data_IF_832170628393
#
_entry.id   IF_832170628393
#
_cell.length_a   1.000
_cell.length_b   1.000
_cell.length_c   1.000
_cell.angle_alpha   90.00
_cell.angle_beta   90.00
_cell.angle_gamma   90.00
#
_symmetry.space_group_name_H-M   'P 1'
#
loop_
_entity.id
_entity.type
_entity.pdbx_description
1 polymer ?
#
# COMPACT_ATOMS: atom_id res chain seq x y z
N UNK A 1 22.39 -53.57 -0.81
CA UNK A 1 20.96 -54.02 -1.56
C UNK A 1 19.84 -52.91 -1.23
N UNK A 2 19.21 -52.31 -1.58
CA UNK A 2 18.19 -51.64 -1.10
C UNK A 2 17.07 -53.52 -1.14
N UNK A 3 15.68 -53.19 -0.39
CA UNK A 3 15.05 -54.57 -0.43
C UNK A 3 14.19 -53.84 -1.40
N UNK A 4 13.71 -54.94 -2.20
CA UNK A 4 12.49 -54.99 -3.19
C UNK A 4 11.23 -54.39 -3.06
N UNK A 5 11.19 -54.32 -1.94
CA UNK A 5 10.00 -53.92 -1.57
C UNK A 5 9.35 -52.28 -1.28
N UNK A 6 10.83 -51.53 -1.49
CA UNK A 6 10.98 -49.89 -0.84
C UNK A 6 11.35 -49.40 -2.44
N UNK A 7 11.07 -49.83 -3.86
CA UNK A 7 11.32 -49.17 -5.04
C UNK A 7 9.67 -48.47 -5.25
N UNK A 8 8.56 -50.26 -4.98
CA UNK A 8 7.34 -49.93 -5.31
C UNK A 8 6.62 -49.07 -4.48
N UNK A 9 7.18 -48.47 -3.00
CA UNK A 9 6.52 -47.91 -2.07
C UNK A 9 6.85 -46.55 -2.75
N UNK A 10 7.65 -46.16 -3.64
CA UNK A 10 8.09 -44.87 -3.85
C UNK A 10 7.30 -44.41 -5.32
N UNK A 11 7.71 -45.28 -5.72
CA UNK A 11 6.58 -45.22 -7.44
C UNK A 11 5.03 -44.96 -7.00
N UNK A 12 4.68 -45.97 -5.97
CA UNK A 12 3.37 -45.84 -5.60
C UNK A 12 2.88 -44.60 -5.11
N UNK A 13 3.51 -43.72 -4.20
CA UNK A 13 3.52 -42.44 -3.61
C UNK A 13 3.58 -41.55 -4.39
N UNK A 14 4.76 -41.59 -5.19
CA UNK A 14 4.73 -40.42 -6.46
C UNK A 14 3.70 -40.16 -7.37
N UNK A 15 3.10 -41.62 -7.78
CA UNK A 15 2.08 -41.74 -8.32
C UNK A 15 0.63 -41.08 -8.08
N UNK A 16 0.55 -41.21 -7.04
CA UNK A 16 -0.88 -40.48 -6.16
C UNK A 16 -0.81 -39.16 -6.27
N UNK A 17 0.57 -38.82 -5.93
CA UNK A 17 0.77 -37.59 -5.72
C UNK A 17 0.84 -36.76 -7.15
N UNK A 18 1.09 -37.57 -7.84
CA UNK A 18 1.05 -36.82 -9.42
C UNK A 18 -0.26 -36.54 -10.09
N UNK A 19 -0.82 -37.59 -9.85
CA UNK A 19 -2.65 -37.30 -10.12
C UNK A 19 -3.29 -36.47 -9.49
N UNK A 20 -3.04 -36.57 -8.29
CA UNK A 20 -3.36 -34.92 -6.98
C UNK A 20 -2.95 -33.73 -7.48
N UNK A 21 -2.08 -33.82 -8.06
CA UNK A 21 -1.42 -32.11 -8.37
C UNK A 21 -1.97 -31.91 -9.97
N UNK A 22 -1.95 -32.97 -10.81
CA UNK A 22 -2.77 -33.13 -11.90
C UNK A 22 -3.96 -32.46 -12.27
N UNK A 23 -4.70 -33.48 -11.02
CA UNK A 23 -6.05 -33.16 -10.95
C UNK A 23 -6.66 -31.43 -10.34
N UNK A 24 -5.40 -30.92 -9.88
CA UNK A 24 -5.55 -29.58 -9.45
C UNK A 24 -5.07 -28.71 -10.30
N UNK A 25 -4.19 -29.01 -11.42
CA UNK A 25 -3.78 -28.67 -12.90
C UNK A 25 -4.56 -28.26 -13.99
N UNK A 26 -5.57 -29.07 -13.45
CA UNK A 26 -7.11 -29.28 -14.43
C UNK A 26 -8.12 -28.50 -13.81
N UNK A 27 -8.23 -27.89 -12.27
CA UNK A 27 -9.37 -27.16 -12.24
C UNK A 27 -9.07 -25.89 -13.19
N UNK A 28 -10.15 -24.98 -13.38
CA UNK A 28 -9.95 -23.48 -13.88
C UNK A 28 -9.42 -22.48 -12.74
N UNK A 29 -8.49 -21.61 -13.06
CA UNK A 29 -8.31 -20.95 -12.16
C UNK A 29 -9.51 -19.59 -11.83
N UNK A 30 -9.45 -19.75 -10.45
CA UNK A 30 -10.48 -18.41 -10.57
C UNK A 30 -10.17 -17.36 -10.36
N UNK A 31 -10.63 -16.67 -11.86
CA UNK A 31 -9.90 -15.10 -11.94
C UNK A 31 -11.28 -14.08 -11.45
N UNK A 32 -10.24 -13.31 -11.02
CA UNK A 32 -11.41 -11.96 -10.40
C UNK A 32 -11.78 -11.13 -11.45
N UNK A 33 -12.80 -10.46 -11.61
CA UNK A 33 -13.01 -9.71 -12.43
C UNK A 33 -12.29 -8.54 -13.34
N UNK A 34 -11.86 -8.31 -14.33
CA UNK A 34 -11.14 -6.99 -14.55
C UNK A 34 -11.87 -6.02 -15.64
N UNK A 35 -12.65 -4.86 -15.01
CA UNK A 35 -13.45 -4.24 -15.13
C UNK A 35 -13.35 -3.26 -16.05
N UNK A 36 -12.41 -2.34 -15.76
CA UNK A 36 -12.39 -1.40 -16.19
C UNK A 36 -11.44 -1.30 -17.56
N UNK A 37 -10.78 -0.36 -19.02
CA UNK A 37 -10.00 -0.54 -19.76
C UNK A 37 -8.82 0.13 -19.42
N UNK A 38 -8.05 -0.32 -19.85
CA UNK A 38 -5.69 0.35 -19.40
C UNK A 38 -5.50 0.14 -20.64
N UNK A 39 -4.79 0.87 -20.17
CA UNK A 39 -3.08 0.93 -21.04
C UNK A 39 -2.14 -0.01 -20.94
N UNK A 40 -1.15 -0.36 -21.61
CA UNK A 40 -0.47 -1.39 -21.17
C UNK A 40 1.10 -0.15 -20.26
N UNK A 41 1.36 -0.78 -19.07
CA UNK A 41 2.45 -0.52 -18.40
C UNK A 41 3.42 0.15 -19.61
N UNK A 42 4.04 1.34 -19.04
CA UNK A 42 5.21 1.58 -19.66
C UNK A 42 6.68 2.09 -18.56
N UNK A 43 7.42 2.18 -18.70
CA UNK A 43 8.20 3.22 -17.97
C UNK A 43 8.84 4.37 -18.24
N UNK A 44 8.49 5.63 -17.27
CA UNK A 44 8.58 6.89 -17.84
C UNK A 44 10.29 7.37 -18.00
N UNK A 45 10.48 7.90 -19.07
CA UNK A 45 11.55 8.63 -18.90
C UNK A 45 12.45 9.34 -17.74
N UNK A 46 13.07 9.81 -17.87
CA UNK A 46 13.90 10.45 -16.88
C UNK A 46 13.43 11.99 -16.46
N UNK A 47 12.79 12.47 -17.32
CA UNK A 47 12.70 14.17 -17.39
C UNK A 47 10.73 13.84 -17.34
N UNK A 48 10.24 12.68 -17.23
CA UNK A 48 9.06 12.73 -16.97
C UNK A 48 8.72 12.25 -15.51
N UNK A 49 10.10 11.71 -14.69
CA UNK A 49 10.06 10.97 -13.22
C UNK A 49 11.40 11.34 -12.66
N UNK A 50 11.22 12.83 -12.23
CA UNK A 50 12.50 13.90 -12.18
C UNK A 50 12.89 12.91 -10.06
N UNK A 51 11.81 12.61 -9.68
CA UNK A 51 11.92 11.75 -8.13
C UNK A 51 12.45 11.02 -8.46
N UNK A 52 12.78 9.83 -9.30
CA UNK A 52 12.31 8.50 -9.83
C UNK A 52 11.42 7.59 -8.87
N UNK A 53 10.01 8.24 -8.82
CA UNK A 53 9.02 7.71 -8.01
C UNK A 53 7.96 7.13 -8.12
N UNK A 54 8.09 7.25 -10.20
CA UNK A 54 7.22 6.42 -10.65
C UNK A 54 7.89 4.68 -10.95
N UNK A 55 7.13 3.54 -10.73
CA UNK A 55 8.22 2.18 -11.48
C UNK A 55 7.25 2.27 -13.06
N UNK A 56 5.93 2.91 -12.89
CA UNK A 56 5.21 2.06 -14.66
C UNK A 56 3.94 3.43 -14.27
N UNK A 57 4.06 3.90 -15.35
CA UNK A 57 2.95 4.71 -16.39
C UNK A 57 1.99 4.16 -17.07
N UNK A 58 0.73 4.45 -16.40
CA UNK A 58 -0.90 3.68 -17.38
C UNK A 58 -1.73 5.19 -17.33
N UNK A 59 -2.91 4.65 -17.67
CA UNK A 59 -4.18 4.86 -17.87
C UNK A 59 -5.32 4.24 -17.72
N UNK A 60 -6.09 4.19 -16.59
CA UNK A 60 -6.87 3.21 -16.20
C UNK A 60 -8.17 3.79 -15.48
N UNK A 61 -9.12 4.67 -16.02
CA UNK A 61 -10.36 5.14 -15.84
C UNK A 61 -11.19 4.33 -15.19
N UNK A 62 -11.53 4.79 -14.25
CA UNK A 62 -12.59 3.84 -13.30
C UNK A 62 -13.78 4.47 -13.06
N UNK A 63 -14.86 4.10 -12.98
CA UNK A 63 -16.30 4.77 -13.00
C UNK A 63 -16.44 6.15 -13.06
N UNK A 64 -17.73 6.64 -14.26
CA UNK A 64 -17.53 8.09 -14.46
C UNK A 64 -18.38 8.28 -13.15
N UNK A 65 -18.44 7.91 -12.25
CA UNK A 65 -19.35 8.50 -10.87
C UNK A 65 -18.45 8.12 -9.65
N UNK A 66 -18.36 8.52 -8.59
CA UNK A 66 -18.01 8.02 -6.92
C UNK A 66 -17.54 8.85 -6.31
N UNK A 67 -16.99 8.73 -5.06
CA UNK A 67 -16.00 9.01 -3.82
C UNK A 67 -14.74 9.95 -4.56
N UNK A 68 -14.27 9.34 -5.63
CA UNK A 68 -12.86 9.05 -5.62
C UNK A 68 -13.12 9.99 -7.39
N UNK A 69 -14.23 10.03 -8.00
CA UNK A 69 -14.47 11.00 -9.35
C UNK A 69 -13.27 11.95 -9.47
N UNK A 70 -13.17 12.30 -10.36
CA UNK A 70 -12.10 13.05 -11.11
C UNK A 70 -10.88 13.10 -9.95
N UNK A 71 -10.53 12.33 -9.17
CA UNK A 71 -9.06 11.92 -8.37
C UNK A 71 -8.07 11.08 -8.99
N UNK A 72 -6.94 11.61 -9.41
CA UNK A 72 -5.70 10.64 -9.52
C UNK A 72 -5.26 9.65 -8.36
N UNK A 73 -4.61 8.51 -8.94
CA UNK A 73 -4.40 7.30 -7.87
C UNK A 73 -2.83 7.20 -8.44
N UNK A 74 -2.17 7.04 -7.30
CA UNK A 74 -1.02 6.04 -7.53
C UNK A 74 -1.07 4.83 -6.65
N UNK A 75 -0.39 3.42 -7.47
CA UNK A 75 -0.32 2.66 -6.83
C UNK A 75 0.60 1.93 -6.58
N UNK A 76 1.19 2.36 -5.32
CA UNK A 76 2.63 0.91 -4.80
C UNK A 76 2.50 -0.21 -5.57
N UNK A 77 3.69 -0.28 -5.95
CA UNK A 77 4.76 -1.04 -6.84
C UNK A 77 3.64 -2.80 -6.79
N UNK A 78 3.94 -2.64 -4.89
CA UNK A 78 3.32 -4.54 -4.46
C UNK A 78 2.42 -4.66 -4.78
N UNK A 79 1.27 -3.55 -4.85
CA UNK A 79 -0.40 -4.78 -5.31
C UNK A 79 -0.28 -4.60 -6.69
N UNK A 80 -1.02 -5.58 -6.97
CA UNK A 80 -1.50 -5.98 -8.18
C UNK A 80 -2.78 -4.90 -9.09
N UNK A 81 -1.78 -4.64 -10.62
CA UNK A 81 -3.04 -3.71 -11.38
C UNK A 81 -2.82 -5.16 -12.41
N UNK A 82 -3.94 -5.64 -12.96
CA UNK A 82 -3.94 -6.14 -14.24
C UNK A 82 -3.49 -5.72 -15.40
N UNK A 83 -2.30 -6.67 -15.80
CA UNK A 83 -1.67 -6.05 -17.38
C UNK A 83 -0.76 -4.97 -16.72
N UNK A 84 -0.50 -4.38 -16.05
CA UNK A 84 0.69 -3.76 -15.48
C UNK A 84 1.85 -4.17 -14.86
N UNK A 85 2.69 -4.35 -15.34
CA UNK A 85 3.98 -5.42 -14.68
C UNK A 85 4.24 -4.78 -13.46
N UNK A 86 4.89 -5.64 -12.62
CA UNK A 86 5.09 -5.64 -10.99
C UNK A 86 6.61 -5.94 -10.64
N UNK A 87 7.05 -5.36 -9.98
CA UNK A 87 8.62 -5.42 -9.57
C UNK A 87 8.84 -5.39 -8.13
N UNK A 88 7.76 -5.00 -7.16
CA UNK A 88 7.97 -5.02 -5.79
C UNK A 88 9.58 -4.17 -5.59
N UNK A 89 9.84 -3.47 -6.09
CA UNK A 89 11.52 -2.78 -6.12
C UNK A 89 12.56 -3.69 -6.37
N UNK A 90 12.07 -5.19 -7.03
CA UNK A 90 12.64 -5.94 -7.06
C UNK A 90 12.98 -6.63 -8.48
N UNK A 91 14.91 -7.23 -8.55
CA UNK A 91 14.54 -8.00 -10.05
C UNK A 91 14.18 -9.27 -9.47
N UNK A 92 13.76 -9.89 -8.61
CA UNK A 92 12.83 -11.09 -8.23
C UNK A 92 11.95 -11.49 -9.32
N UNK A 93 10.98 -9.84 -9.47
CA UNK A 93 9.75 -10.21 -10.14
C UNK A 93 10.31 -9.86 -11.47
N UNK A 94 10.94 -9.48 -11.79
CA UNK A 94 11.38 -8.74 -13.42
C UNK A 94 10.43 -9.65 -13.88
N UNK A 95 9.37 -8.93 -15.35
CA UNK A 95 9.06 -9.75 -16.20
C UNK A 95 7.49 -10.10 -14.96
N UNK A 96 7.12 -9.80 -14.41
CA UNK A 96 5.85 -10.35 -13.63
C UNK A 96 4.51 -9.19 -14.22
N UNK A 97 3.84 -9.93 -14.62
CA UNK A 97 2.58 -8.85 -15.23
C UNK A 97 1.48 -9.70 -14.61
N UNK A 98 0.66 -9.04 -13.42
CA UNK A 98 -0.15 -9.88 -12.84
C UNK A 98 -1.77 -9.52 -13.33
N UNK A 99 -2.43 -11.02 -13.94
CA UNK A 99 -3.76 -10.82 -14.51
C UNK A 99 -4.86 -10.33 -13.90
N UNK A 100 -4.54 -9.87 -12.16
CA UNK A 100 -5.77 -9.39 -11.06
C UNK A 100 -6.05 -8.34 -10.73
N UNK A 101 -6.65 -7.60 -10.55
CA UNK A 101 -6.58 -6.11 -10.11
C UNK A 101 -6.60 -6.84 -7.99
N UNK A 102 -5.32 -5.78 -7.70
CA UNK A 102 -5.91 -6.57 -6.38
C UNK A 102 -7.15 -5.64 -5.76
N UNK A 103 -8.00 -6.53 -4.41
CA UNK A 103 -9.53 -5.55 -3.81
C UNK A 103 -9.42 -4.12 -4.23
N UNK A 104 -8.57 -3.41 -3.49
CA UNK A 104 -8.49 -2.34 -3.23
C UNK A 104 -8.50 -1.38 -4.86
N UNK A 105 -7.61 -1.84 -5.75
CA UNK A 105 -7.48 -1.10 -6.85
C UNK A 105 -8.96 -1.48 -7.62
N UNK A 106 -9.44 -2.71 -7.44
CA UNK A 106 -10.93 -2.47 -8.09
C UNK A 106 -12.02 -1.51 -7.15
N UNK A 107 -11.71 -1.54 -6.17
CA UNK A 107 -12.28 -0.52 -5.18
C UNK A 107 -12.51 1.23 -5.72
N UNK A 108 -11.03 1.31 -5.70
CA UNK A 108 -10.64 2.30 -5.72
C UNK A 108 -11.68 2.95 -7.46
N UNK A 109 -11.34 2.01 -8.69
CA UNK A 109 -11.75 2.11 -9.96
C UNK A 109 -13.42 2.25 -9.75
N UNK A 110 -13.92 1.41 -8.80
CA UNK A 110 -15.70 1.36 -8.53
C UNK A 110 -15.92 2.97 -8.01
N UNK A 111 -14.96 3.13 -7.28
CA UNK A 111 -15.75 4.95 -6.63
C UNK A 111 -14.99 5.74 -7.49
N UNK A 112 -14.56 5.50 -9.15
CA UNK A 112 -14.56 6.53 -10.14
C UNK A 112 -12.80 7.33 -9.92
N UNK A 113 -12.14 6.45 -9.42
CA UNK A 113 -10.80 7.11 -9.15
C UNK A 113 -9.89 6.38 -10.83
N UNK A 114 -9.10 7.79 -10.83
CA UNK A 114 -7.87 7.21 -11.69
C UNK A 114 -6.95 6.89 -11.36
N UNK A 115 -6.57 5.47 -11.75
CA UNK A 115 -5.45 4.74 -11.67
C UNK A 115 -4.46 5.67 -12.94
N UNK A 116 -3.03 6.32 -12.59
CA UNK A 116 -2.22 6.67 -13.85
C UNK A 116 -0.78 6.13 -13.67
N UNK A 117 -0.58 5.34 -12.25
CA UNK A 117 0.92 4.57 -12.71
C UNK A 117 0.93 3.86 -11.04
N UNK A 118 1.72 3.21 -11.32
CA UNK A 118 2.47 2.29 -10.13
C UNK A 118 3.48 3.19 -9.64
N UNK A 119 3.82 3.59 -7.76
CA UNK A 119 5.03 4.50 -7.24
C UNK A 119 6.06 3.08 -7.12
N UNK A 120 7.09 3.51 -7.15
CA UNK A 120 8.22 2.64 -7.18
C UNK A 120 8.28 2.48 -5.08
N UNK A 121 8.03 1.32 -4.56
CA UNK A 121 9.00 0.80 -3.41
C UNK A 121 10.04 0.37 -3.76
N UNK A 122 10.44 0.07 -2.21
CA UNK A 122 11.77 -0.66 -1.63
C UNK A 122 11.97 -2.18 -2.25
N UNK A 123 12.90 -2.59 -1.89
CA UNK A 123 13.09 -3.98 -2.48
C UNK A 123 12.36 -4.69 -1.67
N UNK A 124 11.42 -5.50 -2.35
CA UNK A 124 10.78 -6.59 -1.79
C UNK A 124 9.94 -6.02 -0.40
N UNK A 125 10.01 -4.51 0.02
CA UNK A 125 9.07 -3.61 0.77
C UNK A 125 10.33 -3.29 2.12
N UNK A 126 11.14 -4.12 1.99
CA UNK A 126 12.10 -4.47 3.38
C UNK A 126 13.13 -3.68 3.60
N UNK A 127 12.73 -2.27 4.10
CA UNK A 127 13.70 -0.80 3.90
C UNK A 127 12.46 0.22 4.59
N UNK A 128 13.15 0.89 5.37
CA UNK A 128 12.83 2.38 5.52
C UNK A 128 12.93 3.38 5.40
N UNK A 129 14.33 3.08 4.50
CA UNK A 129 14.66 4.54 3.61
C UNK A 129 14.19 4.48 2.45
N UNK A 130 15.19 4.90 1.07
CA UNK A 130 14.75 4.79 -0.16
C UNK A 130 15.79 4.59 -1.13
N UNK A 131 16.53 3.95 -0.62
CA UNK A 131 17.54 3.60 -1.72
C UNK A 131 17.84 2.13 -2.17
N UNK A 132 17.53 1.18 -2.02
CA UNK A 132 16.91 0.09 -2.26
C UNK A 132 16.49 -0.63 -3.32
N UNK A 133 15.61 0.59 -3.91
CA UNK A 133 14.90 -0.17 -5.47
C UNK A 133 15.74 -0.79 -6.49
N UNK A 134 15.60 -1.57 -6.91
CA UNK A 134 16.21 -1.94 -8.16
C UNK A 134 16.45 -0.64 -9.27
N UNK A 135 15.00 0.11 -9.27
CA UNK A 135 14.94 1.20 -10.06
C UNK A 135 15.75 2.98 -9.60
N UNK A 136 16.69 2.15 -8.33
CA UNK A 136 17.26 3.34 -7.62
C UNK A 136 16.91 3.56 -6.61
N UNK A 137 17.29 5.30 -6.61
CA UNK A 137 16.96 5.49 -4.68
C UNK A 137 15.43 6.56 -5.44
N UNK A 138 14.57 6.34 -4.56
CA UNK A 138 13.40 7.83 -4.80
C UNK A 138 13.89 9.04 -3.97
N UNK A 139 13.52 10.53 -4.84
CA UNK A 139 14.39 11.36 -4.32
C UNK A 139 13.00 12.44 -3.59
N UNK A 140 13.46 12.81 -2.20
CA UNK A 140 12.56 13.86 -1.67
C UNK A 140 12.05 15.43 -2.22
N UNK A 141 11.06 15.05 -2.72
CA UNK A 141 10.03 16.17 -3.45
C UNK A 141 10.70 17.89 -2.56
N UNK A 142 11.00 17.81 -1.38
CA UNK A 142 11.58 19.08 -0.60
C UNK A 142 12.73 19.55 -0.87
N UNK A 143 13.73 18.21 -0.64
CA UNK A 143 15.31 18.50 -1.12
C UNK A 143 15.35 16.37 -2.00
N UNK A 144 16.14 17.43 -3.07
CA UNK A 144 16.04 16.03 -3.67
C UNK A 144 17.79 15.23 -3.84
N UNK A 145 18.31 15.99 -2.43
CA UNK A 145 19.80 15.14 -2.00
C UNK A 145 19.18 14.43 -0.55
N UNK A 146 17.91 14.41 -0.20
CA UNK A 146 17.34 13.24 0.87
C UNK A 146 16.35 12.17 0.41
N UNK A 147 16.65 11.49 1.04
CA UNK A 147 15.49 10.31 0.94
C UNK A 147 14.08 10.75 1.67
N UNK A 148 13.32 9.95 0.50
CA UNK A 148 11.60 9.99 0.54
C UNK A 148 10.91 9.26 2.24
N UNK A 149 12.28 8.13 2.55
CA UNK A 149 11.71 6.78 3.67
C UNK A 149 10.82 6.15 2.57
N UNK A 150 10.95 4.96 3.08
CA UNK A 150 10.06 3.73 2.73
C UNK A 150 9.68 2.78 3.30
N UNK A 151 8.82 1.77 3.05
CA UNK A 151 9.08 1.01 1.58
C UNK A 151 7.88 2.10 0.73
N UNK A 152 7.00 2.75 1.18
CA UNK A 152 5.81 3.48 0.29
C UNK A 152 6.34 4.79 -0.32
N UNK A 153 7.92 4.47 -0.58
CA UNK A 153 8.55 5.88 -0.91
C UNK A 153 8.17 7.19 -2.25
N UNK A 154 7.70 5.72 -3.58
CA UNK A 154 7.15 6.84 -4.79
C UNK A 154 6.35 6.97 -4.26
N UNK A 155 5.25 6.60 -3.72
CA UNK A 155 3.83 7.14 -3.08
C UNK A 155 3.51 8.14 -2.51
N UNK A 156 4.89 8.64 -1.18
CA UNK A 156 4.55 9.86 -0.70
C UNK A 156 5.39 11.12 -1.93
N UNK A 157 6.54 10.64 -2.05
CA UNK A 157 6.96 11.25 -3.32
C UNK A 157 6.10 11.78 -4.27
N UNK A 158 5.20 11.23 -4.96
CA UNK A 158 4.12 11.24 -5.99
C UNK A 158 2.98 12.36 -5.24
N UNK A 159 2.64 11.70 -4.05
CA UNK A 159 1.73 13.14 -3.75
C UNK A 159 2.31 14.42 -2.93
N UNK A 160 3.41 14.55 -2.43
CA UNK A 160 4.12 15.27 -2.13
C UNK A 160 4.24 16.42 -3.42
N UNK A 161 4.94 15.57 -4.45
CA UNK A 161 5.36 16.41 -5.64
C UNK A 161 4.13 16.86 -6.62
N UNK A 162 2.82 16.91 -6.05
CA UNK A 162 1.75 17.39 -6.86
C UNK A 162 1.36 16.41 -8.09
N UNK A 163 1.67 15.55 -7.84
CA UNK A 163 1.91 14.25 -9.53
C UNK A 163 0.65 13.99 -9.08
N UNK A 164 0.07 13.42 -8.31
CA UNK A 164 -1.47 12.80 -7.61
C UNK A 164 -2.21 13.13 -6.87
N UNK A 165 -3.32 13.22 -6.65
CA UNK A 165 -3.81 13.50 -5.79
C UNK A 165 -3.98 12.46 -4.17
N UNK A 166 -3.90 10.94 -4.53
CA UNK A 166 -4.00 10.25 -3.61
C UNK A 166 -2.86 9.31 -4.41
N UNK A 167 -2.36 8.12 -3.09
CA UNK A 167 -1.80 7.00 -3.56
C UNK A 167 -2.01 6.13 -2.13
N UNK A 168 -1.89 4.75 -2.92
CA UNK A 168 -1.91 3.54 -2.02
C UNK A 168 -0.66 3.50 -1.43
N UNK A 169 -0.42 3.11 -0.48
CA UNK A 169 1.12 2.49 0.29
C UNK A 169 0.60 1.05 1.16
N UNK A 170 2.03 0.49 1.21
CA UNK A 170 1.73 -0.55 2.31
C UNK A 170 2.58 -0.66 3.60
N UNK A 171 2.20 -0.66 4.80
CA UNK A 171 3.21 -0.31 6.56
C UNK A 171 2.84 -1.96 6.58
N UNK A 172 4.22 -2.66 6.81
CA UNK A 172 4.51 -3.77 7.61
C UNK A 172 5.18 -2.72 8.72
N UNK A 173 6.07 -2.21 9.34
CA UNK A 173 6.89 -1.59 10.47
C UNK A 173 7.02 -0.11 9.83
N UNK A 174 6.48 0.49 9.64
CA UNK A 174 6.03 1.81 9.17
C UNK A 174 5.73 2.38 7.92
N UNK A 175 6.07 1.89 7.07
CA UNK A 175 6.27 2.30 5.64
C UNK A 175 4.63 2.76 4.98
N UNK A 176 3.93 3.15 5.12
CA UNK A 176 3.28 4.15 4.96
C UNK A 176 3.60 5.10 5.93
N UNK A 177 3.72 5.38 7.01
CA UNK A 177 4.03 6.68 7.93
C UNK A 177 5.26 7.23 7.66
N UNK A 178 6.45 6.38 7.29
CA UNK A 178 7.48 7.17 7.68
C UNK A 178 7.57 7.68 6.34
N UNK A 179 7.64 7.38 5.51
CA UNK A 179 7.63 8.27 4.17
C UNK A 179 6.62 9.24 4.09
N UNK A 180 5.22 9.46 4.67
CA UNK A 180 4.23 10.67 4.58
C UNK A 180 5.31 11.47 5.26
N UNK A 181 5.77 11.01 6.53
CA UNK A 181 5.99 11.93 7.42
C UNK A 181 7.33 13.23 7.12
N UNK A 182 8.36 12.38 6.45
CA UNK A 182 9.69 12.67 5.75
C UNK A 182 8.88 13.17 4.47
N UNK A 183 8.18 12.97 3.78
CA UNK A 183 7.61 13.88 2.64
C UNK A 183 6.37 14.90 3.03
N UNK A 184 6.40 14.86 3.94
CA UNK A 184 5.04 16.05 4.73
C UNK A 184 3.88 16.12 4.24
N UNK A 185 2.78 15.07 4.21
CA UNK A 185 2.02 14.56 4.11
C UNK A 185 1.21 13.42 4.81
N UNK A 186 0.35 13.31 4.64
CA UNK A 186 -0.84 12.50 5.11
C UNK A 186 -0.70 11.09 5.15
N UNK A 187 -0.31 9.86 5.86
CA UNK A 187 0.06 8.73 5.44
C UNK A 187 -0.74 8.05 6.65
N UNK A 188 -1.89 6.89 6.41
CA UNK A 188 -3.11 6.34 7.60
C UNK A 188 -2.33 5.30 7.51
N UNK A 189 -1.86 4.29 8.27
CA UNK A 189 -1.99 2.73 8.20
C UNK A 189 -3.80 2.53 8.99
N UNK A 190 -4.51 1.62 8.67
CA UNK A 190 -5.44 1.61 8.98
C UNK A 190 -5.67 0.49 10.12
N UNK A 191 -6.14 0.61 11.23
CA UNK A 191 -7.10 -0.64 11.71
C UNK A 191 -6.76 -2.09 10.94
N UNK A 192 -5.51 -3.18 11.69
CA UNK A 192 -5.72 -4.65 11.16
C UNK A 192 -6.59 -5.05 10.50
N UNK A 193 -6.23 -5.55 9.07
CA UNK A 193 -7.86 -6.34 9.03
C UNK A 193 -9.18 -5.33 8.29
N UNK A 194 -8.97 -4.21 8.82
CA UNK A 194 -10.09 -3.31 7.96
C UNK A 194 -10.01 -2.79 6.95
N UNK A 195 -8.68 -2.83 5.84
CA UNK A 195 -8.42 -3.16 4.56
C UNK A 195 -7.96 -4.18 4.42
N UNK A 196 -8.81 -4.84 3.37
CA UNK A 196 -7.79 -6.10 2.79
C UNK A 196 -6.63 -6.08 1.66
N UNK A 197 -5.88 -6.92 1.82
CA UNK A 197 -4.38 -7.15 1.64
C UNK A 197 -4.63 -8.16 0.09
N UNK A 198 -5.81 -8.63 -0.43
CA UNK A 198 -5.67 -9.43 -1.55
C UNK A 198 -5.35 -8.58 -2.76
N UNK A 199 -4.20 -9.65 -3.69
CA UNK A 199 -3.65 -9.09 -4.08
C UNK A 199 -2.47 -8.13 -4.15
N UNK A 200 -2.13 -8.55 -2.95
CA UNK A 200 -0.88 -7.23 -2.74
C UNK A 200 0.46 -7.77 -2.27
N UNK A 201 1.08 -8.15 -2.87
CA UNK A 201 2.37 -8.99 -2.49
C UNK A 201 2.24 -9.06 -0.59
N UNK A 202 2.88 -10.14 -0.07
CA UNK A 202 2.61 -10.42 1.86
C UNK A 202 4.05 -9.96 2.06
N UNK A 203 4.22 -9.98 3.12
CA UNK A 203 6.06 -9.67 3.99
C UNK A 203 5.54 -10.58 5.05
N UNK A 204 4.69 -10.21 6.21
CA UNK A 204 4.18 -11.16 6.97
C UNK A 204 2.82 -10.61 7.54
N UNK A 205 1.82 -11.97 7.36
CA UNK A 205 0.72 -11.98 7.15
C UNK A 205 -0.29 -11.01 8.66
N UNK A 206 0.37 -11.14 9.74
CA UNK A 206 0.09 -10.76 10.88
C UNK A 206 0.59 -9.28 11.02
N UNK A 207 1.57 -8.66 10.39
CA UNK A 207 1.93 -7.13 10.10
C UNK A 207 1.36 -6.51 8.79
N UNK A 208 1.11 -7.10 7.96
CA UNK A 208 0.85 -6.69 6.64
C UNK A 208 -0.65 -5.63 6.86
N UNK A 209 -0.10 -4.20 6.26
CA UNK A 209 -1.46 -3.24 6.24
C UNK A 209 -1.09 -2.72 4.65
N UNK A 210 -2.07 -2.21 4.34
CA UNK A 210 -2.05 -1.19 3.03
C UNK A 210 -3.34 -0.50 3.24
N UNK A 211 -3.10 0.93 3.36
CA UNK A 211 -3.86 2.00 3.26
C UNK A 211 -3.63 3.25 2.55
N UNK A 212 -4.11 4.80 2.67
CA UNK A 212 -4.36 5.71 2.14
C UNK A 212 -3.12 6.97 2.14
N UNK A 213 -2.48 7.26 1.48
CA UNK A 213 -1.65 8.25 1.60
C UNK A 213 -2.28 9.57 0.76
N UNK A 214 -2.42 10.68 1.36
CA UNK A 214 -2.54 12.11 0.46
C UNK A 214 -2.31 13.51 1.06
N UNK A 215 -2.23 14.40 0.56
CA UNK A 215 -1.75 15.75 1.00
C UNK A 215 -2.77 16.18 2.57
N UNK A 216 -4.09 15.82 2.27
CA UNK A 216 -4.82 16.13 3.45
C UNK A 216 -5.61 15.09 4.04
N UNK A 217 -6.00 14.88 5.33
CA UNK A 217 -6.86 14.46 5.96
C UNK A 217 -7.81 13.94 5.28
N UNK A 218 -8.53 14.92 5.21
CA UNK A 218 -10.02 14.77 3.90
C UNK A 218 -9.75 13.71 3.21
N UNK A 219 -8.77 13.70 2.59
CA UNK A 219 -8.36 13.14 1.16
C UNK A 219 -8.18 11.91 1.61
N UNK A 220 -7.74 11.53 2.81
CA UNK A 220 -7.08 10.50 3.90
C UNK A 220 -7.76 9.55 3.89
N UNK A 221 -9.05 10.01 4.56
CA UNK A 221 -10.49 9.87 5.13
C UNK A 221 -11.38 9.25 4.13
N UNK A 222 -11.27 9.87 2.95
CA UNK A 222 -12.38 9.70 1.82
C UNK A 222 -11.88 8.31 1.05
N UNK A 223 -10.24 8.49 0.98
CA UNK A 223 -9.35 7.39 0.39
C UNK A 223 -9.91 5.36 1.06
N UNK A 224 -9.96 5.98 2.38
CA UNK A 224 -10.57 5.02 3.50
C UNK A 224 -11.63 4.56 3.23
N UNK A 225 -12.65 5.79 3.13
CA UNK A 225 -14.11 5.12 2.60
C UNK A 225 -13.99 3.76 1.88
N UNK A 226 -13.48 4.33 1.04
CA UNK A 226 -13.55 3.21 -0.47
C UNK A 226 -12.76 2.08 -0.08
N UNK A 227 -11.10 2.41 0.56
CA UNK A 227 -10.70 1.25 0.34
C UNK A 227 -11.07 0.08 1.41
N UNK A 228 -11.82 0.83 2.70
CA UNK A 228 -12.29 -0.19 4.03
C UNK A 228 -13.47 -1.28 4.34
N UNK A 229 -13.20 -2.56 4.59
CA UNK A 229 -14.05 -3.61 4.32
C UNK A 229 -14.07 -4.91 3.63
N UNK A 230 -15.09 -5.65 4.10
CA UNK A 230 -14.64 -7.53 3.83
C UNK A 230 -14.58 -7.15 2.85
N UNK A 231 -13.74 -8.27 2.01
CA UNK A 231 -13.85 -8.91 0.56
C UNK A 231 -14.23 -10.10 -0.05
N UNK A 232 -15.15 -10.81 0.87
CA UNK A 232 -15.74 -11.96 0.42
C UNK A 232 -15.21 -13.49 0.73
N UNK A 233 -14.22 -13.04 1.73
CA UNK A 233 -13.85 -14.05 2.55
C UNK A 233 -12.37 -14.27 2.02
N UNK A 234 -11.57 -13.91 0.80
CA UNK A 234 -10.81 -13.72 0.24
C UNK A 234 -9.18 -13.58 0.97
N UNK A 235 -8.94 -12.15 2.24
CA UNK A 235 -8.38 -12.09 2.84
C UNK A 235 -8.77 -12.92 4.07
N UNK A 236 -7.59 -13.67 4.37
CA UNK A 236 -7.15 -14.23 5.77
C UNK A 236 -7.28 -13.66 7.39
N UNK A 237 -6.56 -12.22 6.82
CA UNK A 237 -6.17 -11.09 8.18
C UNK A 237 -7.69 -10.49 8.25
N UNK A 238 -8.97 -10.52 7.54
CA UNK A 238 -9.85 -9.76 8.02
C UNK A 238 -10.88 -10.38 9.38
N UNK A 239 -11.50 -9.52 10.51
CA UNK A 239 -11.99 -10.65 11.04
C UNK A 239 -13.48 -10.80 10.63
N UNK A 240 -13.70 -11.84 10.57
CA UNK A 240 -15.17 -12.02 10.42
C UNK A 240 -16.36 -10.94 10.58
N UNK A 241 -16.34 -10.71 11.98
CA UNK A 241 -16.74 -9.60 12.59
C UNK A 241 -16.74 -8.25 12.54
N UNK A 242 -15.75 -7.67 11.33
CA UNK A 242 -15.65 -6.37 11.23
C UNK A 242 -16.76 -5.17 10.73
N UNK A 243 -16.74 -4.76 11.89
CA UNK A 243 -17.48 -3.48 11.27
C UNK A 243 -17.05 -2.22 10.99
N UNK A 244 -17.52 -1.90 9.21
CA UNK A 244 -16.81 -0.71 8.91
C UNK A 244 -17.56 0.28 9.37
N UNK A 245 -17.30 1.74 9.38
CA UNK A 245 -17.95 2.67 9.68
C UNK A 245 -18.59 3.65 8.15
N UNK A 246 -19.56 3.83 8.17
CA UNK A 246 -20.70 4.36 6.53
C UNK A 246 -19.14 5.47 6.31
N UNK A 247 -19.14 6.26 7.04
CA UNK A 247 -17.93 7.29 6.63
C UNK A 247 -17.37 7.45 7.33
N UNK A 248 -15.59 8.34 7.15
CA UNK A 248 -14.68 8.48 8.26
C UNK A 248 -14.86 10.45 8.24
N UNK A 249 -14.72 10.96 6.95
CA UNK A 249 -14.62 11.81 5.94
C UNK A 249 -15.96 12.98 6.82
N UNK A 250 -16.93 12.61 6.56
CA UNK A 250 -18.06 13.26 7.33
C UNK A 250 -17.54 13.31 8.94
N UNK A 251 -17.28 12.89 9.52
CA UNK A 251 -16.71 12.54 11.21
C UNK A 251 -15.58 13.67 11.34
N UNK A 252 -15.05 14.63 10.01
CA UNK A 252 -13.53 15.19 10.52
C UNK A 252 -14.48 16.44 11.03
N UNK A 253 -14.75 16.23 12.02
CA UNK A 253 -16.02 18.21 12.57
C UNK A 253 -14.38 18.73 13.24
N UNK A 254 -13.69 18.66 13.88
CA UNK A 254 -12.32 19.58 14.31
C UNK A 254 -13.04 19.48 16.19
N UNK A 255 -14.01 18.88 16.53
CA UNK A 255 -14.41 18.52 17.68
C UNK A 255 -13.78 17.89 18.46
N UNK A 256 -13.24 18.21 19.22
CA UNK A 256 -12.06 17.14 19.75
C UNK A 256 -11.85 17.44 21.61
N UNK A 257 -12.83 18.67 22.05
CA UNK A 257 -12.87 18.91 23.60
C UNK A 257 -12.82 18.13 24.27
N UNK A 258 -14.11 17.04 24.11
CA UNK A 258 -14.16 15.69 24.98
C UNK A 258 -13.06 14.41 24.77
N UNK A 259 -12.12 14.47 23.96
CA UNK A 259 -11.19 13.56 24.14
C UNK A 259 -10.08 13.89 25.05
N UNK A 260 -9.40 12.78 25.23
CA UNK A 260 -8.25 12.34 26.36
C UNK A 260 -6.80 12.04 25.42
N UNK A 261 -5.88 12.82 25.07
CA UNK A 261 -4.92 13.29 24.63
C UNK A 261 -3.60 12.05 25.47
N UNK A 262 -3.36 11.09 25.40
CA UNK A 262 -2.06 10.11 25.80
C UNK A 262 -0.85 10.62 24.88
N UNK A 263 0.30 11.09 26.08
CA UNK A 263 1.58 11.52 24.55
C UNK A 263 2.41 10.29 26.08
N UNK A 264 2.71 9.54 24.92
CA UNK A 264 3.58 8.52 24.90
C UNK A 264 5.23 8.80 25.09
N UNK A 265 5.69 8.68 26.84
CA UNK A 265 7.15 8.94 27.10
C UNK A 265 8.43 8.35 26.41
N UNK A 266 7.95 7.43 26.26
CA UNK A 266 9.00 5.96 25.02
C UNK A 266 9.17 6.45 23.67
N UNK A 267 8.16 7.40 23.48
CA UNK A 267 8.04 7.92 22.15
C UNK A 267 9.21 8.80 21.60
N UNK A 268 9.78 9.45 22.80
CA UNK A 268 11.01 10.28 22.95
C UNK A 268 12.16 10.05 23.07
N UNK A 269 13.08 10.91 23.06
CA UNK A 269 14.69 10.74 23.82
C UNK A 269 15.44 9.52 23.22
N UNK A 270 15.26 9.15 22.44
CA UNK A 270 15.90 7.91 21.85
C UNK A 270 17.26 8.07 21.59
N UNK A 271 18.40 7.55 21.82
CA UNK A 271 19.96 8.05 21.52
C UNK A 271 20.21 7.86 20.43
N UNK A 272 19.64 7.81 18.88
CA UNK A 272 19.63 8.08 17.35
C UNK A 272 18.58 9.32 16.97
N UNK A 273 17.85 10.15 18.37
CA UNK A 273 16.94 10.91 17.17
C UNK A 273 17.29 12.10 17.35
N UNK A 274 16.45 12.82 16.68
CA UNK A 274 16.99 14.73 16.97
C UNK A 274 15.98 15.17 17.50
N UNK A 275 17.07 15.93 18.18
CA UNK A 275 16.57 16.52 19.82
C UNK A 275 15.10 17.97 19.20
N UNK A 276 15.58 18.30 18.29
CA UNK A 276 14.40 19.31 17.90
C UNK A 276 13.18 18.50 17.01
N UNK A 277 13.23 17.60 16.51
CA UNK A 277 12.14 16.74 15.78
C UNK A 277 11.20 16.55 17.07
N UNK A 278 11.74 15.80 18.40
CA UNK A 278 11.35 15.07 19.94
C UNK A 278 10.14 16.48 20.00
N UNK A 279 10.63 17.85 20.31
CA UNK A 279 10.15 19.17 20.80
C UNK A 279 8.92 19.34 19.94
N UNK A 280 9.51 19.36 18.50
CA UNK A 280 8.54 20.05 17.82
C UNK A 280 6.96 19.49 17.47
N UNK A 281 7.11 17.99 17.85
CA UNK A 281 5.96 16.76 17.85
C UNK A 281 5.40 16.93 19.09
N UNK A 282 6.08 17.15 20.53
CA UNK A 282 5.92 17.94 21.81
C UNK A 282 4.87 18.35 21.82
N UNK A 283 5.73 19.94 21.43
CA UNK A 283 4.76 20.93 21.32
C UNK A 283 3.83 20.94 20.53
N UNK A 284 3.61 20.10 19.32
CA UNK A 284 2.73 20.69 18.48
C UNK A 284 1.36 19.55 19.44
N UNK A 285 1.83 18.54 20.30
CA UNK A 285 0.37 17.46 20.91
C UNK A 285 -0.42 18.99 22.01
N UNK A 286 0.91 19.29 22.93
CA UNK A 286 0.24 20.58 23.94
C UNK A 286 -0.52 21.43 23.27
N UNK A 287 0.11 21.69 21.85
CA UNK A 287 -0.80 23.13 21.38
C UNK A 287 -2.25 22.20 21.15
N UNK A 288 -2.01 21.43 20.81
CA UNK A 288 -3.99 20.90 20.36
C UNK A 288 -4.61 20.49 21.43
N UNK A 289 -3.75 20.11 22.76
CA UNK A 289 -4.71 19.97 23.88
C UNK A 289 -5.11 21.24 24.30
N UNK A 290 -4.30 22.46 24.17
CA UNK A 290 -4.34 23.96 24.70
C UNK A 290 -5.77 24.44 23.50
N UNK A 291 -5.81 24.35 22.33
CA UNK A 291 -6.47 25.22 21.20
C UNK A 291 -7.82 24.62 21.26
N UNK A 292 -7.67 23.08 21.40
CA UNK A 292 -8.78 21.97 21.22
C UNK A 292 -9.51 21.73 22.57
N UNK A 293 -8.81 22.68 23.82
CA UNK A 293 -10.26 22.10 24.84
C UNK A 293 -9.91 20.67 25.20
N UNK A 294 -9.12 20.33 24.38
CA UNK A 294 -9.10 18.20 25.03
C UNK A 294 -7.76 18.11 26.26
N UNK A 295 -8.01 16.97 26.72
CA UNK A 295 -7.79 16.99 28.06
C UNK A 295 -6.02 15.89 27.85
#
# INVERSE_FOLDING_TARGET
>A
MASPGTENKKEAISSALGDTYQRLYELPDPKLPVKYPRTPGYRPAQADNPYNAWAWRCDIKGAPSGKLHGKTVAIKDNACVAGIPLMNGSRMLEGFVPDVDATVVSRILDAGGHIIGKAVCENLCDDGGSFTSVTGPVLNPHNNTRMANGSSSGSAALVAGGHVDMALGGDQGGSIRMPAAACGIVGLKPTYGLVPYTGIMPMEFTLDHTGPMASTVHDTALMLEVLAGLDGDLDPRQPRDLSVPESYSSKLTGEISHLKLGVLKEGFGYPNSEADVDELVRNSADRLGREAGAK
#
